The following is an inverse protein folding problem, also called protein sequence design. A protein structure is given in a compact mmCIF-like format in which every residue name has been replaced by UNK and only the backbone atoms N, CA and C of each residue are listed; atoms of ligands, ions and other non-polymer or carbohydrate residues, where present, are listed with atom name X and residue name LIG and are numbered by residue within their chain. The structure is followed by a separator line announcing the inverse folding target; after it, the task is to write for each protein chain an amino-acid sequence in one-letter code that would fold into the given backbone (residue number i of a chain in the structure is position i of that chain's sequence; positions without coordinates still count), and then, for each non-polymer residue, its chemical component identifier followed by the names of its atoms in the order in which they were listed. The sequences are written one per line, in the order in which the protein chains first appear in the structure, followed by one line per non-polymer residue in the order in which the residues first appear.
data_IF_686258792842
#
_entry.id   IF_686258792842
#
_cell.length_a   1.000
_cell.length_b   1.000
_cell.length_c   1.000
_cell.angle_alpha   90.00
_cell.angle_beta   90.00
_cell.angle_gamma   90.00
#
_symmetry.space_group_name_H-M   'P 1'
#
loop_
_entity.id
_entity.type
_entity.pdbx_description
1 polymer ?
#
# COMPACT_ATOMS: atom_id res chain seq x y z
N UNK A 1 9.51 -19.36 2.81
CA UNK A 1 9.56 -19.75 1.05
C UNK A 1 9.93 -18.12 -0.11
N UNK A 2 11.22 -17.97 0.12
CA UNK A 2 11.65 -17.36 -1.24
C UNK A 2 10.90 -17.67 -2.78
N UNK A 3 9.80 -16.76 -3.03
CA UNK A 3 9.49 -17.16 -4.35
C UNK A 3 10.83 -16.78 -5.44
N UNK A 4 11.35 -17.95 -6.01
CA UNK A 4 12.46 -17.82 -6.74
C UNK A 4 12.01 -18.31 -8.22
N UNK A 5 11.84 -17.17 -9.09
CA UNK A 5 11.12 -17.36 -10.29
C UNK A 5 12.36 -18.83 -10.93
N UNK A 6 12.46 -19.83 -11.43
CA UNK A 6 13.32 -20.63 -12.21
C UNK A 6 12.80 -20.41 -13.55
N UNK A 7 13.49 -19.58 -14.20
CA UNK A 7 12.92 -19.64 -15.61
C UNK A 7 13.51 -20.80 -16.45
N UNK A 8 12.67 -21.55 -16.85
CA UNK A 8 13.38 -22.95 -18.02
C UNK A 8 13.71 -22.02 -18.78
N UNK A 9 14.43 -22.31 -19.80
CA UNK A 9 14.82 -21.76 -21.57
C UNK A 9 14.16 -22.87 -21.84
N UNK A 10 13.07 -22.57 -22.81
CA UNK A 10 12.25 -22.98 -23.98
C UNK A 10 11.66 -21.56 -24.71
N UNK A 11 11.26 -22.53 -26.20
CA UNK A 11 10.86 -21.66 -27.01
C UNK A 11 9.46 -20.49 -26.70
N UNK A 12 9.61 -19.34 -27.03
CA UNK A 12 8.42 -18.48 -26.30
C UNK A 12 7.01 -18.73 -27.11
N UNK A 13 5.81 -19.06 -26.56
CA UNK A 13 4.69 -19.38 -27.28
C UNK A 13 4.45 -17.20 -27.34
N UNK A 14 4.12 -17.00 -28.68
CA UNK A 14 4.07 -15.44 -28.48
C UNK A 14 2.15 -15.84 -28.39
N UNK A 15 2.00 -14.57 -27.31
CA UNK A 15 0.27 -15.00 -26.89
C UNK A 15 -0.49 -13.60 -27.90
N UNK A 16 -0.71 -14.49 -29.02
CA UNK A 16 -1.60 -13.31 -30.02
C UNK A 16 -3.11 -13.25 -28.55
N UNK A 17 -3.62 -12.19 -28.82
CA UNK A 17 -4.56 -11.60 -28.38
C UNK A 17 -5.57 -11.79 -29.57
N UNK A 18 -6.36 -13.19 -29.90
CA UNK A 18 -7.36 -13.58 -30.89
C UNK A 18 -8.56 -12.66 -30.42
N UNK A 19 -9.21 -11.58 -30.78
CA UNK A 19 -10.60 -11.01 -30.83
C UNK A 19 -11.30 -12.28 -31.43
N UNK A 20 -12.07 -13.37 -30.61
CA UNK A 20 -12.89 -13.38 -31.46
C UNK A 20 -14.73 -13.22 -30.37
N UNK A 21 -15.57 -13.07 -30.75
CA UNK A 21 -16.45 -12.51 -31.54
C UNK A 21 -17.93 -12.12 -31.28
N UNK A 22 -18.83 -11.50 -31.99
CA UNK A 22 -20.59 -12.06 -31.35
C UNK A 22 -20.77 -11.61 -33.09
N UNK A 23 -21.09 -12.54 -34.04
CA UNK A 23 -22.44 -12.75 -34.60
C UNK A 23 -23.45 -13.62 -34.05
N UNK A 24 -24.29 -13.14 -34.09
CA UNK A 24 -26.05 -13.36 -33.93
C UNK A 24 -26.94 -14.52 -33.24
N UNK A 25 -27.28 -14.16 -31.99
CA UNK A 25 -28.84 -14.34 -32.02
C UNK A 25 -29.04 -13.82 -30.49
N UNK A 26 -29.64 -12.59 -30.44
CA UNK A 26 -30.81 -12.01 -29.52
C UNK A 26 -31.17 -12.35 -27.98
N UNK A 27 -30.59 -10.77 -27.73
CA UNK A 27 -30.99 -10.20 -26.25
C UNK A 27 -30.39 -9.36 -25.68
N UNK A 28 -31.16 -8.18 -26.59
CA UNK A 28 -30.46 -6.74 -25.92
C UNK A 28 -30.76 -6.79 -24.81
N UNK A 29 -29.24 -5.61 -24.15
CA UNK A 29 -29.09 -4.31 -24.50
C UNK A 29 -30.37 -3.49 -23.88
N UNK A 30 -29.39 -2.88 -22.79
CA UNK A 30 -29.40 -1.62 -22.32
C UNK A 30 -31.06 -0.84 -21.46
N UNK A 31 -30.54 -0.17 -20.69
CA UNK A 31 -31.57 1.01 -19.96
C UNK A 31 -32.03 1.81 -20.38
N UNK A 32 -33.40 2.19 -20.16
CA UNK A 32 -33.95 3.71 -20.00
C UNK A 32 -35.07 3.65 -19.44
N UNK A 33 -35.03 4.89 -18.27
CA UNK A 33 -36.35 5.48 -17.55
C UNK A 33 -36.94 6.17 -18.02
N UNK A 34 -38.55 5.50 -17.24
CA UNK A 34 -39.48 6.54 -18.01
C UNK A 34 -40.29 7.01 -16.48
N UNK A 35 -40.43 8.30 -16.48
CA UNK A 35 -41.17 8.87 -15.09
C UNK A 35 -42.75 8.51 -15.45
N UNK A 36 -43.44 8.00 -14.55
CA UNK A 36 -45.03 8.21 -14.95
C UNK A 36 -45.23 8.54 -13.32
N UNK A 37 -46.29 9.71 -13.62
CA UNK A 37 -47.00 10.31 -12.73
C UNK A 37 -48.17 9.43 -12.26
N UNK A 38 -48.74 9.47 -11.34
CA UNK A 38 -49.70 8.76 -10.79
C UNK A 38 -50.35 8.78 -9.22
N UNK A 39 -50.61 10.20 -8.71
CA UNK A 39 -50.96 10.50 -7.20
C UNK A 39 -51.93 9.44 -6.51
N UNK A 40 -51.42 9.21 -5.13
CA UNK A 40 -52.66 8.63 -3.73
C UNK A 40 -51.96 8.87 -2.84
N UNK A 41 -51.46 10.15 -1.85
CA UNK A 41 -52.34 9.64 -0.47
C UNK A 41 -50.79 9.44 0.77
N UNK A 42 -49.97 9.74 0.98
CA UNK A 42 -49.37 10.71 2.80
C UNK A 42 -49.66 9.67 3.76
N UNK A 43 -48.96 9.80 5.20
CA UNK A 43 -47.92 10.41 5.17
C UNK A 43 -46.99 9.83 6.54
N UNK A 44 -45.91 9.41 5.95
CA UNK A 44 -44.92 9.41 7.40
C UNK A 44 -43.45 9.44 7.58
N UNK A 45 -42.91 10.91 8.06
CA UNK A 45 -41.47 10.99 7.44
C UNK A 45 -40.38 9.38 8.35
N UNK A 46 -39.69 9.15 7.27
CA UNK A 46 -38.08 8.98 7.58
C UNK A 46 -37.21 9.11 6.98
N UNK A 47 -36.26 9.62 7.60
CA UNK A 47 -34.77 10.31 7.29
C UNK A 47 -34.02 9.64 6.48
N UNK A 48 -33.39 9.85 5.86
CA UNK A 48 -32.47 9.18 4.64
C UNK A 48 -31.12 8.64 5.45
N UNK A 49 -31.18 8.21 6.31
CA UNK A 49 -30.31 7.49 7.01
C UNK A 49 -29.76 6.28 6.79
N UNK A 50 -30.34 5.34 5.85
CA UNK A 50 -30.02 4.28 5.69
C UNK A 50 -29.06 3.47 4.94
N UNK A 51 -28.98 4.39 4.11
CA UNK A 51 -27.90 4.49 2.83
C UNK A 51 -26.57 4.17 3.42
N UNK A 52 -25.90 4.74 4.47
CA UNK A 52 -24.94 5.25 5.19
C UNK A 52 -23.89 4.04 5.42
N UNK A 53 -24.84 3.24 6.29
CA UNK A 53 -24.29 1.77 7.07
C UNK A 53 -24.07 0.86 6.17
N UNK A 54 -24.15 0.11 4.82
CA UNK A 54 -23.48 -0.65 4.03
C UNK A 54 -22.10 -0.33 3.38
N UNK A 55 -21.90 0.69 3.34
CA UNK A 55 -20.51 1.40 2.77
C UNK A 55 -19.43 1.34 3.97
N UNK A 56 -19.69 0.71 5.01
CA UNK A 56 -18.36 1.06 5.88
C UNK A 56 -17.53 0.05 5.71
N UNK A 57 -17.76 -0.96 5.69
CA UNK A 57 -16.82 -1.83 5.01
C UNK A 57 -15.86 -2.34 3.59
N UNK A 58 -16.03 -1.37 2.73
CA UNK A 58 -14.95 -0.98 1.64
C UNK A 58 -13.77 -0.21 2.04
N UNK A 59 -13.70 1.15 2.96
CA UNK A 59 -13.26 1.81 3.06
C UNK A 59 -11.45 1.83 3.83
N UNK A 60 -11.09 0.83 3.69
CA UNK A 60 -9.93 0.23 4.33
C UNK A 60 -9.02 0.62 3.29
N UNK A 61 -8.04 1.32 2.72
CA UNK A 61 -7.00 1.74 2.03
C UNK A 61 -6.03 -0.16 1.69
N UNK A 62 -6.58 -0.90 2.16
CA UNK A 62 -6.21 -2.35 2.11
C UNK A 62 -6.78 -3.06 0.84
N UNK A 63 -6.26 -4.08 0.50
CA UNK A 63 -6.88 -4.89 -0.59
C UNK A 63 -8.09 -5.85 0.01
N UNK A 64 -9.17 -5.97 -0.61
CA UNK A 64 -10.38 -7.17 0.62
C UNK A 64 -9.64 -8.43 -0.26
N UNK A 65 -9.47 -9.48 0.60
CA UNK A 65 -9.49 -11.00 0.14
C UNK A 65 -11.21 -11.67 0.01
N UNK A 66 -11.50 -11.71 -1.26
CA UNK A 66 -12.62 -11.83 -1.72
C UNK A 66 -13.10 -13.66 -1.37
N UNK A 67 -12.04 -14.05 -1.82
CA UNK A 67 -12.11 -15.96 -1.61
C UNK A 67 -10.44 -16.42 -1.74
N UNK A 68 -10.55 -17.54 -0.70
CA UNK A 68 -9.07 -18.36 -1.44
C UNK A 68 -9.85 -19.90 -1.41
N UNK A 69 -9.40 -20.73 -2.49
CA UNK A 69 -9.11 -21.81 -2.74
C UNK A 69 -8.01 -22.29 -3.07
N UNK A 70 -7.99 -24.25 -3.42
CA UNK A 70 -7.25 -24.66 -4.00
C UNK A 70 -8.17 -25.66 -4.64
N UNK A 71 -7.36 -26.16 -6.24
CA UNK A 71 -8.20 -27.29 -6.54
C UNK A 71 -7.61 -28.79 -6.29
N UNK A 72 -6.81 -28.77 -4.86
CA UNK A 72 -6.26 -29.98 -4.66
C UNK A 72 -7.23 -30.43 -3.14
N UNK A 73 -7.29 -31.75 -3.06
CA UNK A 73 -8.62 -32.70 -2.41
C UNK A 73 -7.53 -33.24 -1.22
N UNK A 74 -6.32 -32.94 -1.45
CA UNK A 74 -5.63 -33.59 0.13
C UNK A 74 -4.18 -32.90 0.34
N UNK A 75 -4.10 -32.78 1.31
CA UNK A 75 -2.72 -32.14 1.94
C UNK A 75 -1.12 -33.14 1.03
N UNK A 76 -1.46 -34.08 0.48
CA UNK A 76 -0.38 -34.95 -0.18
C UNK A 76 0.05 -33.94 -1.83
N UNK A 77 -1.23 -33.98 -2.24
CA UNK A 77 -0.74 -32.93 -3.45
C UNK A 77 -1.58 -31.83 -3.56
N UNK A 78 -1.53 -30.80 -1.93
CA UNK A 78 -1.96 -29.42 -2.04
C UNK A 78 -0.28 -28.72 -2.42
N UNK A 79 -0.46 -28.25 -3.88
CA UNK A 79 0.87 -27.24 -4.59
C UNK A 79 0.13 -25.68 -4.38
N UNK A 80 -1.05 -25.64 -4.74
CA UNK A 80 -1.48 -24.66 -5.37
C UNK A 80 -2.64 -23.80 -4.52
N UNK A 81 -2.27 -22.64 -4.46
CA UNK A 81 -3.14 -21.37 -3.85
C UNK A 81 -3.65 -20.40 -4.55
N UNK A 82 -4.83 -20.23 -4.63
CA UNK A 82 -5.82 -19.06 -5.56
C UNK A 82 -5.81 -18.14 -4.88
N UNK A 83 -5.73 -17.28 -4.48
CA UNK A 83 -5.94 -15.73 -3.58
C UNK A 83 -6.89 -14.98 -5.38
N UNK A 84 -8.47 -14.72 -4.33
CA UNK A 84 -9.54 -13.97 -5.53
C UNK A 84 -9.59 -12.32 -4.56
N UNK A 85 -8.98 -11.40 -5.11
CA UNK A 85 -9.21 -9.73 -4.45
C UNK A 85 -10.11 -9.18 -5.65
N UNK A 86 -10.43 -8.40 -5.19
CA UNK A 86 -11.23 -6.95 -5.80
C UNK A 86 -10.29 -6.45 -6.88
N UNK A 87 -11.07 -6.19 -8.21
CA UNK A 87 -10.61 -5.83 -9.22
C UNK A 87 -10.39 -4.50 -9.58
N UNK A 88 -8.72 -3.90 -9.53
CA UNK A 88 -8.50 -2.71 -9.63
C UNK A 88 -8.47 -2.50 -10.77
N UNK A 89 -8.17 -0.95 -11.31
CA UNK A 89 -7.98 -0.35 -12.80
C UNK A 89 -6.61 -0.49 -13.04
N UNK A 90 -5.37 -0.20 -12.35
CA UNK A 90 -4.33 0.14 -12.95
C UNK A 90 -3.63 0.19 -11.48
N UNK A 91 -2.64 -0.24 -11.72
CA UNK A 91 -1.24 0.02 -10.01
C UNK A 91 -0.58 1.26 -10.55
N UNK A 92 0.17 2.04 -9.62
CA UNK A 92 0.68 3.38 -9.07
C UNK A 92 1.64 4.01 -9.70
N UNK A 93 2.26 2.71 -10.86
CA UNK A 93 3.40 2.87 -11.65
C UNK A 93 2.97 3.44 -13.02
N UNK A 94 1.88 3.10 -13.19
CA UNK A 94 0.43 3.90 -14.42
C UNK A 94 0.65 5.34 -14.04
N UNK A 95 0.15 5.46 -12.42
CA UNK A 95 -0.39 6.56 -12.32
C UNK A 95 0.46 7.79 -12.24
N UNK A 96 1.53 7.24 -11.75
CA UNK A 96 2.61 8.37 -12.14
C UNK A 96 3.63 8.69 -13.24
N UNK A 97 3.08 8.17 -14.34
CA UNK A 97 3.80 8.42 -15.52
C UNK A 97 2.34 9.57 -16.13
N UNK A 98 1.38 9.86 -14.99
CA UNK A 98 0.36 10.73 -15.66
C UNK A 98 0.58 12.13 -15.43
N UNK A 99 0.39 13.41 -15.85
CA UNK A 99 0.05 14.58 -14.81
C UNK A 99 -0.78 14.07 -13.94
N UNK A 100 -0.49 14.60 -12.82
CA UNK A 100 -1.49 14.92 -11.20
C UNK A 100 -1.43 16.27 -10.79
N UNK A 101 -2.73 17.15 -10.29
CA UNK A 101 -2.97 18.04 -9.70
C UNK A 101 -2.82 17.79 -8.26
N UNK A 102 -2.50 18.74 -7.62
CA UNK A 102 -2.26 18.38 -6.47
C UNK A 102 -3.48 18.17 -5.24
N UNK A 103 -5.01 18.22 -5.94
CA UNK A 103 -6.44 17.38 -5.40
C UNK A 103 -5.93 16.00 -6.08
N UNK A 104 -5.61 15.43 -6.75
CA UNK A 104 -5.49 14.16 -6.46
C UNK A 104 -4.17 13.71 -6.05
N UNK A 105 -2.79 13.56 -5.91
CA UNK A 105 -1.89 13.37 -5.55
C UNK A 105 -1.96 13.78 -4.40
N UNK A 106 -2.93 15.00 -3.03
CA UNK A 106 -2.46 14.54 -1.84
C UNK A 106 -4.13 13.88 -1.40
N UNK A 107 -5.10 13.41 -1.82
CA UNK A 107 -5.66 12.70 -1.95
C UNK A 107 -5.37 10.99 -1.82
N UNK A 108 -4.40 10.60 -2.96
CA UNK A 108 -4.32 9.52 -3.14
C UNK A 108 -2.90 9.14 -1.82
N UNK A 109 -2.19 9.88 -1.49
CA UNK A 109 -0.96 10.14 -0.26
C UNK A 109 -1.96 10.38 0.85
N UNK A 110 -3.27 10.83 1.24
CA UNK A 110 -4.18 10.65 1.83
C UNK A 110 -4.68 8.82 2.22
N UNK A 111 -4.76 8.17 1.19
CA UNK A 111 -5.49 6.69 1.54
C UNK A 111 -4.12 5.93 1.26
N UNK A 112 -3.14 6.58 1.12
CA UNK A 112 -1.77 5.44 1.27
C UNK A 112 -1.48 5.71 2.88
N UNK A 113 -2.07 7.11 3.58
CA UNK A 113 -1.31 7.21 4.87
C UNK A 113 -2.30 6.57 6.11
N UNK A 114 -3.87 6.44 5.37
CA UNK A 114 -4.53 5.93 6.08
C UNK A 114 -4.71 4.06 6.45
N UNK A 115 -3.93 3.80 5.24
CA UNK A 115 -3.94 2.27 4.63
C UNK A 115 -3.16 2.17 6.17
N UNK A 116 -1.62 2.48 5.90
CA UNK A 116 -0.61 2.32 6.41
C UNK A 116 -0.47 2.44 8.30
N UNK A 117 -1.44 3.59 8.87
CA UNK A 117 -2.09 4.14 10.01
C UNK A 117 -2.91 2.88 10.46
N UNK A 118 -3.86 1.97 9.38
CA UNK A 118 -4.23 0.85 9.48
C UNK A 118 -3.95 -0.07 10.20
N UNK A 119 -2.61 -0.54 8.90
CA UNK A 119 -1.67 -1.50 9.36
C UNK A 119 -0.69 -1.34 10.72
N UNK A 120 -0.51 -0.10 11.04
CA UNK A 120 0.56 0.00 12.07
C UNK A 120 -0.69 -0.22 13.32
N UNK A 121 -1.62 0.44 13.19
CA UNK A 121 -2.43 0.15 14.41
C UNK A 121 -2.66 -1.64 14.66
N UNK A 122 -2.45 -2.33 13.92
CA UNK A 122 -2.81 -4.14 13.95
C UNK A 122 -1.31 -4.46 14.12
N UNK A 123 -0.30 -3.76 14.83
CA UNK A 123 1.28 -4.30 14.77
C UNK A 123 1.58 -4.76 13.94
N UNK A 124 1.77 -4.39 11.98
CA UNK A 124 1.83 -4.72 10.95
C UNK A 124 2.88 -3.66 10.69
N UNK A 125 3.89 -3.84 9.77
CA UNK A 125 5.16 -3.11 9.47
C UNK A 125 5.25 -3.43 8.25
N UNK A 126 4.55 -2.59 7.09
CA UNK A 126 4.82 -3.12 5.75
C UNK A 126 6.15 -3.07 5.70
N UNK A 127 7.44 -2.38 5.48
CA UNK A 127 8.47 -2.31 4.78
C UNK A 127 8.81 -2.07 3.33
N UNK A 128 7.99 -2.90 2.43
CA UNK A 128 7.90 -2.94 0.83
C UNK A 128 7.45 -2.44 0.19
N UNK A 129 6.44 -1.09 0.65
CA UNK A 129 5.93 0.05 -0.33
C UNK A 129 6.64 0.20 -1.08
N UNK A 130 6.02 -0.09 -2.21
CA UNK A 130 6.39 0.41 -3.63
C UNK A 130 5.12 0.88 -4.43
N UNK A 131 5.63 1.57 -5.80
CA UNK A 131 4.11 1.66 -6.08
C UNK A 131 3.68 0.43 -7.52
N UNK A 132 4.10 -0.94 -7.32
CA UNK A 132 3.58 -1.86 -7.92
C UNK A 132 2.74 -2.30 -7.01
N UNK A 133 2.79 -2.17 -5.64
CA UNK A 133 2.08 -2.79 -4.57
C UNK A 133 1.05 -1.69 -4.19
N UNK A 134 0.71 -0.71 -5.03
CA UNK A 134 -0.43 -0.06 -4.71
C UNK A 134 -0.86 0.07 -5.51
N UNK A 135 -2.32 -0.52 -5.54
CA UNK A 135 -3.39 -0.48 -7.15
C UNK A 135 -4.34 0.56 -6.85
N UNK A 136 -4.83 1.37 -7.77
CA UNK A 136 -5.97 2.39 -7.89
C UNK A 136 -7.23 2.22 -8.99
N UNK A 137 -8.41 2.91 -8.73
CA UNK A 137 -9.27 2.84 -9.59
C UNK A 137 -9.13 3.90 -10.01
N UNK A 138 -10.27 3.89 -10.90
CA UNK A 138 -10.23 5.26 -11.91
C UNK A 138 -11.47 6.35 -11.46
N UNK A 139 -11.73 6.44 -9.90
CA UNK A 139 -12.26 6.89 -9.50
C UNK A 139 -11.26 7.66 -8.11
N UNK A 140 -10.26 7.25 -8.25
CA UNK A 140 -9.48 7.41 -7.53
C UNK A 140 -8.89 6.67 -6.03
N UNK A 141 -9.83 5.80 -5.69
CA UNK A 141 -9.76 4.43 -4.73
C UNK A 141 -8.45 4.14 -4.74
N UNK A 142 -7.60 4.10 -4.17
CA UNK A 142 -6.19 3.49 -3.65
C UNK A 142 -6.60 2.76 -2.76
N UNK A 143 -6.10 1.33 -2.62
CA UNK A 143 -5.81 0.29 -1.93
C UNK A 143 -3.91 -0.29 -2.04
N UNK A 144 -3.95 -0.74 -0.65
CA UNK A 144 -2.47 -1.39 -1.09
C UNK A 144 -2.41 -3.10 -1.13
N UNK A 145 -1.61 -3.64 -2.05
CA UNK A 145 -1.46 -4.67 -2.06
C UNK A 145 -0.68 -5.51 -1.05
N UNK A 146 -0.73 -6.64 -0.99
CA UNK A 146 -0.12 -7.75 0.20
C UNK A 146 1.07 -8.19 0.30
N UNK A 147 2.05 -7.76 1.25
CA UNK A 147 2.63 -8.28 2.17
C UNK A 147 3.99 -9.44 1.73
N UNK A 148 4.60 -9.52 0.79
CA UNK A 148 5.37 -10.12 0.41
C UNK A 148 6.54 -10.27 1.37
N UNK A 149 6.58 -9.01 2.14
CA UNK A 149 7.85 -9.24 3.24
C UNK A 149 6.88 -7.78 4.13
N UNK A 150 6.05 -8.30 4.62
CA UNK A 150 5.32 -7.36 5.80
C UNK A 150 5.65 -8.50 7.11
N UNK A 151 5.76 -7.94 8.29
CA UNK A 151 6.09 -8.86 9.93
C UNK A 151 5.63 -8.16 10.90
N UNK A 152 5.42 -8.69 11.70
CA UNK A 152 5.07 -7.85 13.36
C UNK A 152 6.27 -7.39 13.70
N UNK A 153 6.08 -5.68 14.00
CA UNK A 153 6.40 -5.31 15.22
C UNK A 153 7.77 -5.77 15.88
N UNK A 154 9.21 -5.85 15.80
CA UNK A 154 9.93 -6.03 17.22
C UNK A 154 10.73 -7.56 15.94
N UNK A 155 10.53 -8.16 15.22
CA UNK A 155 11.89 -9.22 14.41
C UNK A 155 12.58 -8.58 13.49
N UNK A 156 13.46 -8.68 14.61
CA UNK A 156 14.98 -7.92 13.89
C UNK A 156 15.72 -9.05 12.32
N UNK A 157 15.29 -9.70 11.93
CA UNK A 157 16.29 -10.54 11.28
C UNK A 157 16.72 -9.98 9.81
N UNK A 158 18.21 -9.90 9.51
CA UNK A 158 18.44 -9.47 8.44
C UNK A 158 18.14 -9.95 6.88
N UNK A 159 17.95 -9.26 6.01
CA UNK A 159 17.36 -9.97 5.21
C UNK A 159 18.25 -10.45 4.25
N UNK A 160 17.87 -11.67 3.51
CA UNK A 160 18.86 -12.24 2.40
C UNK A 160 19.24 -11.40 1.03
N UNK A 161 20.11 -11.07 0.52
CA UNK A 161 20.41 -10.38 -0.70
C UNK A 161 19.71 -10.94 -2.30
N UNK A 162 18.69 -10.87 -2.12
CA UNK A 162 17.98 -11.44 -3.64
C UNK A 162 17.53 -9.82 -4.34
N UNK A 163 17.02 -10.45 -5.69
CA UNK A 163 16.32 -8.96 -6.53
C UNK A 163 15.40 -8.69 -6.66
N UNK A 164 14.93 -8.06 -5.36
CA UNK A 164 14.35 -7.10 -5.67
C UNK A 164 14.06 -5.15 -5.59
N UNK A 165 13.16 -4.60 -5.76
CA UNK A 165 13.02 -3.58 -6.23
C UNK A 165 13.68 -2.77 -4.37
N UNK A 166 15.06 -1.94 -4.41
CA UNK A 166 15.22 -1.10 -3.42
C UNK A 166 14.92 0.14 -3.15
N UNK A 167 14.66 0.73 -4.30
CA UNK A 167 14.25 2.23 -4.50
C UNK A 167 13.49 2.81 -3.34
N UNK A 168 12.52 2.27 -2.74
CA UNK A 168 11.84 2.84 -1.75
C UNK A 168 11.97 2.25 -0.31
N UNK A 169 13.10 1.92 -0.06
CA UNK A 169 13.87 1.26 1.61
C UNK A 169 14.38 1.97 2.21
N UNK A 170 14.14 2.40 3.15
CA UNK A 170 14.47 3.37 4.04
C UNK A 170 15.59 3.11 4.62
N UNK A 171 16.76 4.24 4.98
CA UNK A 171 18.03 4.22 5.30
C UNK A 171 18.46 3.13 6.51
N UNK A 172 17.51 3.24 7.46
CA UNK A 172 17.54 2.13 8.35
C UNK A 172 17.64 0.60 7.84
N UNK A 173 16.56 0.14 7.43
CA UNK A 173 16.41 -1.35 6.49
C UNK A 173 17.48 -1.60 5.57
N UNK A 174 18.37 -0.76 4.87
CA UNK A 174 19.21 -0.83 3.80
C UNK A 174 20.78 -1.15 4.97
N UNK A 175 20.70 -0.21 5.70
CA UNK A 175 21.82 -0.02 6.75
C UNK A 175 22.00 -1.03 7.94
N UNK A 176 20.66 -2.00 7.78
CA UNK A 176 20.92 -2.94 8.82
C UNK A 176 20.48 -2.61 10.18
N UNK A 177 19.60 -1.27 10.75
CA UNK A 177 19.55 -0.65 11.69
C UNK A 177 18.08 -1.15 12.57
N UNK A 178 17.93 -1.38 13.90
CA UNK A 178 16.40 -1.26 14.02
C UNK A 178 15.76 -0.16 13.07
N UNK A 179 14.41 -0.47 13.44
CA UNK A 179 13.91 0.18 12.62
C UNK A 179 12.11 0.46 13.49
N UNK A 180 11.56 1.10 12.96
CA UNK A 180 9.99 1.58 13.56
C UNK A 180 8.99 1.81 12.49
N UNK A 181 7.58 1.85 13.10
CA UNK A 181 6.57 2.73 12.07
C UNK A 181 6.84 3.57 11.07
N UNK A 182 7.56 4.50 11.18
CA UNK A 182 7.54 5.49 10.51
C UNK A 182 9.08 5.30 9.38
N UNK A 183 9.47 4.10 8.96
CA UNK A 183 10.07 3.01 8.13
C UNK A 183 9.22 3.08 6.75
N UNK A 184 7.80 3.39 6.90
CA UNK A 184 7.01 3.05 5.93
C UNK A 184 6.75 4.70 5.26
N UNK A 185 6.67 5.64 6.32
CA UNK A 185 6.91 7.23 5.44
C UNK A 185 8.19 7.62 4.44
N UNK A 186 9.52 6.72 5.10
CA UNK A 186 10.47 7.03 3.59
C UNK A 186 9.81 6.31 2.67
N UNK A 187 8.85 5.68 2.05
CA UNK A 187 8.43 4.90 1.44
C UNK A 187 7.16 5.63 0.61
N UNK A 188 6.55 6.17 1.21
CA UNK A 188 5.97 7.06 0.78
C UNK A 188 6.29 8.37 -0.22
N UNK A 189 7.37 8.91 0.94
CA UNK A 189 8.47 10.04 0.63
C UNK A 189 8.78 9.82 -0.91
N UNK A 190 9.68 8.67 -0.83
CA UNK A 190 9.98 7.77 -2.33
C UNK A 190 9.05 8.41 -3.42
N UNK A 191 7.50 7.58 -3.10
CA UNK A 191 6.87 7.36 -3.92
C UNK A 191 5.97 8.60 -4.22
N UNK A 192 6.01 9.83 -3.23
CA UNK A 192 6.01 11.04 -3.78
C UNK A 192 6.30 11.72 -4.60
N UNK A 193 7.76 11.83 -4.31
CA UNK A 193 9.05 12.72 -4.92
C UNK A 193 9.13 11.96 -6.31
N UNK A 194 8.87 10.85 -6.45
CA UNK A 194 8.52 9.78 -7.79
C UNK A 194 7.15 10.66 -9.01
N UNK A 195 6.17 10.93 -8.01
CA UNK A 195 5.05 11.36 -8.76
C UNK A 195 5.37 12.60 -9.09
N UNK A 196 6.38 13.84 -7.94
CA UNK A 196 6.09 14.97 -8.59
C UNK A 196 7.04 15.27 -9.74
N UNK A 197 8.82 13.95 -9.83
CA UNK A 197 9.52 14.30 -10.88
C UNK A 197 9.11 13.24 -11.98
N UNK A 198 8.26 12.75 -12.03
CA UNK A 198 7.74 11.59 -13.10
C UNK A 198 8.94 9.79 -13.34
N UNK A 199 10.01 9.74 -12.13
CA UNK A 199 11.00 9.07 -11.77
C UNK A 199 11.66 8.77 -10.77
N UNK A 200 12.41 7.36 -10.58
CA UNK A 200 12.44 7.28 -9.29
C UNK A 200 13.86 8.09 -8.63
N UNK A 201 13.42 8.33 -7.43
CA UNK A 201 14.53 9.31 -6.98
C UNK A 201 16.01 8.49 -6.61
N UNK A 202 15.57 7.31 -6.07
CA UNK A 202 17.32 6.98 -5.60
C UNK A 202 17.17 5.63 -6.55
N UNK A 203 17.85 5.04 -7.43
CA UNK A 203 18.12 4.10 -8.39
C UNK A 203 18.96 3.55 -8.15
N UNK A 204 19.03 2.67 -7.31
CA UNK A 204 20.57 2.37 -6.43
C UNK A 204 20.73 1.20 -6.95
N UNK A 205 21.52 0.17 -8.16
CA UNK A 205 22.16 -0.91 -8.27
C UNK A 205 22.12 -1.93 -7.17
N UNK A 206 22.56 -1.75 -6.03
CA UNK A 206 22.88 -2.40 -4.84
C UNK A 206 22.99 -1.92 -3.86
N UNK A 207 22.98 -2.07 -2.44
CA UNK A 207 22.68 -1.45 -1.06
C UNK A 207 23.77 -0.28 -1.23
N UNK A 208 25.03 -0.64 -1.38
CA UNK A 208 26.14 0.03 -1.29
C UNK A 208 25.51 1.63 -2.20
N UNK A 209 25.35 1.37 -3.40
CA UNK A 209 25.16 2.28 -4.74
C UNK A 209 23.44 3.28 -4.32
N UNK A 210 22.35 2.51 -3.63
CA UNK A 210 21.68 3.00 -2.98
C UNK A 210 21.61 3.98 -2.26
N UNK A 211 22.89 3.98 -1.20
CA UNK A 211 22.86 4.89 -0.13
C UNK A 211 23.71 5.94 -0.58
N UNK A 212 24.13 5.75 -1.63
CA UNK A 212 25.34 6.41 -2.23
C UNK A 212 23.98 7.56 -2.91
N UNK A 213 23.14 6.99 -3.93
CA UNK A 213 21.83 7.60 -4.09
C UNK A 213 21.48 9.09 -3.23
N UNK A 214 21.13 8.39 -2.30
CA UNK A 214 20.37 8.88 -0.87
C UNK A 214 21.50 9.97 -0.50
N UNK A 215 22.76 10.10 -0.26
CA UNK A 215 23.09 10.87 0.79
C UNK A 215 23.85 11.97 -0.24
N UNK A 216 23.72 11.51 -1.93
CA UNK A 216 24.04 12.41 -2.99
C UNK A 216 23.10 13.80 -3.26
N UNK A 217 21.96 13.34 -2.63
CA UNK A 217 20.75 14.28 -2.68
C UNK A 217 20.35 14.46 -1.15
N UNK A 218 20.77 14.30 -0.51
CA UNK A 218 19.96 14.29 1.12
C UNK A 218 21.14 15.12 1.58
N UNK A 219 22.35 14.65 1.48
CA UNK A 219 23.60 15.09 2.29
C UNK A 219 24.01 13.85 2.58
N UNK A 220 25.18 14.03 3.45
CA UNK A 220 25.79 12.83 4.63
C UNK A 220 24.89 13.35 5.92
N UNK A 221 24.55 12.22 6.55
CA UNK A 221 24.16 12.44 7.88
C UNK A 221 24.60 13.00 9.19
N UNK A 222 24.19 13.32 10.11
CA UNK A 222 25.00 13.63 11.08
C UNK A 222 25.59 12.63 12.06
N UNK A 223 27.14 13.12 12.96
CA UNK A 223 27.48 12.22 13.23
C UNK A 223 26.90 11.62 14.24
N UNK A 224 25.43 12.14 15.39
CA UNK A 224 24.62 11.29 16.17
C UNK A 224 24.03 10.44 15.61
N UNK A 225 23.63 9.96 13.85
CA UNK A 225 23.05 9.27 13.34
C UNK A 225 24.04 7.94 13.08
N UNK A 226 25.35 8.29 12.65
CA UNK A 226 26.38 7.85 12.42
C UNK A 226 26.65 6.41 13.73
N UNK A 227 26.64 7.07 15.22
CA UNK A 227 27.21 6.42 16.27
C UNK A 227 25.95 5.12 16.26
N UNK A 228 24.94 5.56 15.64
CA UNK A 228 23.55 4.51 15.80
C UNK A 228 23.98 3.20 14.86
N UNK A 229 25.06 3.37 14.04
CA UNK A 229 25.08 2.15 12.94
C UNK A 229 25.97 1.29 13.56
N UNK A 230 25.90 -0.32 13.34
CA UNK A 230 26.75 -1.06 13.37
C UNK A 230 28.51 -0.87 12.90
N UNK A 231 29.42 -1.05 13.58
CA UNK A 231 30.95 -0.77 13.44
C UNK A 231 31.39 -0.53 12.06
N UNK A 232 31.10 -2.02 11.32
CA UNK A 232 31.40 -2.40 10.10
C UNK A 232 30.43 -1.11 8.56
N UNK A 233 29.40 -1.06 8.88
CA UNK A 233 28.61 -0.12 8.58
C UNK A 233 29.17 1.42 8.79
N UNK A 234 29.12 1.56 9.71
CA UNK A 234 29.57 2.86 10.25
C UNK A 234 30.99 3.20 9.27
N UNK A 235 32.12 2.47 9.57
CA UNK A 235 33.56 2.87 9.05
C UNK A 235 33.12 2.93 7.69
N UNK A 236 32.33 2.07 6.92
CA UNK A 236 32.01 2.22 5.12
C UNK A 236 31.44 3.58 5.36
N UNK A 237 30.09 3.96 6.02
CA UNK A 237 29.34 5.30 5.70
C UNK A 237 30.38 6.57 5.97
N UNK A 238 31.28 6.39 7.18
CA UNK A 238 31.69 7.84 7.43
C UNK A 238 33.46 7.64 6.61
N UNK A 239 33.75 6.67 5.96
CA UNK A 239 34.70 6.71 4.72
C UNK A 239 34.26 7.02 3.08
N UNK A 240 32.62 7.54 3.19
CA UNK A 240 32.45 8.16 1.67
C UNK A 240 32.79 9.68 1.85
N UNK A 241 32.46 10.29 0.45
CA UNK A 241 32.50 11.54 0.07
C UNK A 241 31.67 12.40 1.19
N UNK A 242 31.75 13.59 1.77
CA UNK A 242 31.07 14.32 2.44
C UNK A 242 30.00 14.90 1.35
N UNK A 243 28.68 15.19 1.22
CA UNK A 243 27.48 15.56 0.39
C UNK A 243 27.00 17.11 1.22
N UNK A 244 27.00 17.67 1.12
CA UNK A 244 26.16 18.82 1.88
C UNK A 244 24.83 18.46 1.65
N UNK A 245 24.29 17.69 0.17
CA UNK A 245 23.31 17.65 -0.09
C UNK A 245 22.67 19.03 -0.99
N UNK A 246 20.76 18.70 -1.62
CA UNK A 246 20.73 19.73 -2.34
C UNK A 246 19.06 20.17 -1.22
N UNK A 247 18.69 21.42 -1.24
CA UNK A 247 17.60 21.93 -1.23
C UNK A 247 16.10 21.04 -1.11
N UNK A 248 15.24 21.35 -1.11
CA UNK A 248 14.02 20.72 -1.35
C UNK A 248 13.49 21.22 -2.31
N UNK A 249 13.65 22.83 -2.56
CA UNK A 249 13.58 23.26 -3.87
C UNK A 249 14.34 23.12 -4.93
N UNK A 250 15.32 22.86 -4.36
CA UNK A 250 16.15 22.42 -6.18
C UNK A 250 15.77 21.52 -6.50
N UNK A 251 15.89 20.36 -5.45
CA UNK A 251 14.92 19.07 -5.66
C UNK A 251 13.98 18.54 -6.41
N UNK A 252 12.87 19.34 -6.33
CA UNK A 252 11.90 19.94 -6.04
C UNK A 252 11.18 21.19 -6.89
N UNK A 253 11.40 21.49 -7.81
CA UNK A 253 11.32 22.95 -8.85
C UNK A 253 10.35 23.31 -8.65
N UNK A 254 9.57 24.33 -8.65
CA UNK A 254 8.38 25.05 -8.73
C UNK A 254 7.69 24.48 -9.95
N UNK A 255 8.62 24.25 -11.18
CA UNK A 255 8.00 23.97 -12.81
C UNK A 255 8.12 22.28 -12.63
N UNK A 256 7.84 21.28 -11.39
CA UNK A 256 7.24 20.29 -11.66
C UNK A 256 6.13 20.12 -10.94
N UNK A 257 5.62 21.65 -10.51
CA UNK A 257 4.20 21.57 -9.78
C UNK A 257 3.19 22.16 -11.08
N UNK A 258 2.05 22.10 -10.61
CA UNK A 258 0.98 22.93 -11.21
C UNK A 258 0.72 23.88 -10.40
N UNK A 259 1.11 25.64 -11.55
CA UNK A 259 1.57 26.79 -10.68
C UNK A 259 0.79 27.49 -11.52
N UNK A 260 -0.29 27.53 -11.98
CA UNK A 260 -1.24 28.07 -12.70
C UNK A 260 -2.54 29.45 -12.42
N UNK A 261 -2.13 29.45 -10.55
CA UNK A 261 -3.40 29.75 -9.73
C UNK A 261 -1.78 30.06 -8.34
N UNK A 262 -2.33 31.10 -7.07
CA UNK A 262 -1.78 31.36 -5.90
C UNK A 262 -2.08 30.08 -5.30
N UNK A 263 -2.94 29.15 -5.48
CA UNK A 263 -3.56 28.62 -4.82
C UNK A 263 -2.82 27.26 -4.82
N UNK A 264 -2.35 27.08 -6.15
CA UNK A 264 -1.66 25.72 -6.30
C UNK A 264 0.16 26.57 -6.35
N UNK A 265 -0.05 28.20 -6.32
CA UNK A 265 1.58 27.69 -5.82
C UNK A 265 2.11 27.65 -4.20
N UNK A 266 1.10 27.83 -3.17
CA UNK A 266 0.69 27.62 -1.79
C UNK A 266 0.58 25.52 -1.57
N UNK A 267 0.03 25.19 -2.64
CA UNK A 267 -0.01 23.69 -2.93
C UNK A 267 1.44 23.10 -2.73
N UNK A 268 2.01 23.66 -3.67
CA UNK A 268 3.53 23.40 -4.09
C UNK A 268 4.72 23.24 -3.26
N UNK A 269 4.42 24.64 -2.40
CA UNK A 269 4.94 24.92 -1.00
C UNK A 269 4.78 23.70 0.04
N UNK A 270 3.55 23.15 0.20
CA UNK A 270 2.72 22.50 0.97
C UNK A 270 3.45 21.19 0.69
N UNK A 271 3.20 20.52 -0.66
CA UNK A 271 3.52 19.57 -0.73
C UNK A 271 5.57 19.12 -0.75
N UNK A 272 6.22 20.08 -0.89
CA UNK A 272 7.86 19.99 -0.87
C UNK A 272 7.88 20.52 0.81
N UNK A 273 7.33 20.88 1.40
CA UNK A 273 7.51 20.94 3.06
C UNK A 273 7.01 19.33 3.78
N UNK A 274 6.16 18.69 3.32
CA UNK A 274 5.77 17.41 3.53
C UNK A 274 7.06 16.30 2.99
N UNK A 275 7.39 16.27 1.86
CA UNK A 275 8.81 15.62 1.27
C UNK A 275 9.69 15.82 2.19
N UNK A 276 9.87 17.33 2.51
CA UNK A 276 10.66 17.48 3.49
C UNK A 276 11.23 16.81 4.76
N UNK A 277 9.79 16.38 5.20
CA UNK A 277 9.64 16.17 6.76
C UNK A 277 9.38 14.55 6.51
N UNK A 278 9.18 13.98 5.53
CA UNK A 278 9.45 12.60 4.85
C UNK A 278 10.66 11.96 4.72
N UNK A 279 11.43 12.64 3.85
CA UNK A 279 12.56 12.07 2.88
C UNK A 279 13.46 12.64 4.25
N UNK A 280 13.40 12.08 5.14
CA UNK A 280 14.96 12.77 6.40
C UNK A 280 15.75 10.87 6.98
N UNK A 281 17.14 11.04 6.41
CA UNK A 281 17.62 10.18 6.77
C UNK A 281 17.20 9.41 8.04
N UNK A 282 16.91 9.81 8.80
CA UNK A 282 17.76 9.66 10.55
C UNK A 282 16.29 9.38 10.93
N UNK A 283 15.85 8.42 10.98
CA UNK A 283 14.19 7.94 11.31
C UNK A 283 13.68 8.75 12.76
N UNK A 284 14.75 9.15 13.77
CA UNK A 284 13.72 9.82 14.68
C UNK A 284 13.69 11.54 14.38
N UNK A 285 13.89 11.98 13.26
CA UNK A 285 13.37 13.06 13.11
C UNK A 285 12.59 13.59 11.87
N UNK A 286 12.14 11.93 11.43
CA UNK A 286 11.52 11.82 10.37
C UNK A 286 10.12 12.01 11.09
N UNK A 287 8.84 12.43 10.15
CA UNK A 287 7.45 12.75 10.60
C UNK A 287 6.89 11.50 10.70
N UNK A 288 5.74 11.17 11.93
CA UNK A 288 5.14 9.95 11.83
C UNK A 288 3.79 10.15 11.14
N UNK A 289 3.51 8.67 11.02
CA UNK A 289 1.89 8.61 10.11
C UNK A 289 0.80 9.86 11.05
N UNK A 290 0.71 9.96 12.26
CA UNK A 290 -0.30 10.67 12.48
C UNK A 290 -0.19 12.25 11.74
N UNK A 291 1.48 13.17 12.04
CA UNK A 291 1.41 14.08 11.60
C UNK A 291 1.92 14.25 10.43
N UNK A 292 1.55 13.36 9.74
CA UNK A 292 1.23 13.37 8.27
C UNK A 292 0.34 13.70 7.62
N UNK A 293 -1.10 12.61 8.47
CA UNK A 293 -1.88 13.05 8.35
C UNK A 293 -2.89 14.15 8.82
N UNK A 294 -2.01 15.06 9.66
CA UNK A 294 -2.65 16.58 10.10
C UNK A 294 -1.54 17.49 9.25
N UNK A 295 -0.87 17.25 8.48
CA UNK A 295 0.10 17.98 7.49
C UNK A 295 -1.20 18.59 6.66
N UNK A 296 -0.71 19.95 6.42
CA UNK A 296 -1.77 21.26 5.40
C UNK A 296 -1.90 20.47 3.86
N UNK A 297 -0.71 19.94 3.37
CA UNK A 297 -1.09 18.95 2.30
C UNK A 297 -2.23 18.61 2.44
N UNK A 298 -2.48 16.97 2.75
CA UNK A 298 -3.15 16.26 3.40
C UNK A 298 -4.62 16.48 4.56
N UNK A 299 -4.48 16.89 5.09
CA UNK A 299 -5.16 17.52 6.28
C UNK A 299 -6.73 18.07 5.46
N UNK A 300 -7.12 17.83 4.52
CA UNK A 300 -7.87 18.76 3.71
C UNK A 300 -9.16 17.75 3.09
N UNK A 301 -8.60 16.22 3.57
CA UNK A 301 -9.50 15.09 3.18
C UNK A 301 -9.32 14.23 4.86
N UNK A 302 -9.08 15.04 5.85
CA UNK A 302 -8.85 14.13 7.21
C UNK A 302 -10.59 14.00 7.39
N UNK A 303 -10.75 12.27 7.29
CA UNK A 303 -12.00 12.10 8.18
C UNK A 303 -11.72 11.00 8.64
N UNK A 304 -11.94 10.86 10.49
CA UNK A 304 -11.56 10.45 11.92
C UNK A 304 -12.07 8.92 11.42
N UNK A 305 -13.49 8.92 10.75
CA UNK A 305 -13.92 7.22 10.41
C UNK A 305 -12.87 6.44 9.46
N UNK A 306 -11.92 6.54 8.66
CA UNK A 306 -10.97 6.19 7.91
C UNK A 306 -9.81 6.47 8.41
N UNK A 307 -9.56 7.27 9.04
CA UNK A 307 -8.19 7.32 9.58
C UNK A 307 -7.55 6.91 10.99
N UNK A 308 -8.68 6.61 11.73
CA UNK A 308 -9.27 5.80 13.31
C UNK A 308 -9.89 4.34 13.31
N UNK A 309 -10.10 4.02 12.44
CA UNK A 309 -10.74 2.48 11.54
C UNK A 309 -10.19 1.47 12.50
N UNK A 310 -10.95 0.82 13.48
CA UNK A 310 -10.55 -0.25 14.37
C UNK A 310 -9.65 -1.32 13.81
N UNK A 311 -8.60 -1.77 13.71
CA UNK A 311 -7.68 -2.77 13.40
C UNK A 311 -8.59 -3.70 13.46
N UNK A 312 -8.07 -4.74 12.21
CA UNK A 312 -8.75 -5.76 12.12
C UNK A 312 -7.77 -6.71 13.46
N UNK A 313 -8.59 -7.74 14.45
CA UNK A 313 -8.28 -8.63 15.25
C UNK A 313 -7.19 -9.39 14.27
N UNK A 314 -5.86 -9.43 14.38
CA UNK A 314 -5.07 -10.34 14.38
C UNK A 314 -4.96 -11.61 15.05
N UNK A 315 -5.44 -12.78 14.80
CA UNK A 315 -5.05 -14.32 15.20
C UNK A 315 -3.51 -14.06 15.71
N UNK A 316 -3.75 -14.39 17.13
CA UNK A 316 -2.03 -14.26 18.02
C UNK A 316 -0.74 -14.31 17.12
N UNK A 317 -0.07 -13.31 17.96
CA UNK A 317 1.56 -13.12 17.37
C UNK A 317 2.56 -13.75 17.34
N UNK A 318 2.26 -15.05 18.00
CA UNK A 318 2.95 -15.86 18.45
C UNK A 318 3.45 -16.96 17.18
N UNK A 319 1.71 -16.82 16.23
CA UNK A 319 2.36 -17.90 15.31
C UNK A 319 3.38 -17.81 14.76
N UNK A 320 3.74 -16.20 13.69
CA UNK A 320 5.27 -16.15 12.89
C UNK A 320 6.36 -15.96 14.13
N UNK A 321 6.18 -16.39 15.17
CA UNK A 321 7.67 -16.03 15.82
C UNK A 321 8.28 -17.58 16.11
N UNK A 322 6.96 -18.82 15.59
CA UNK A 322 7.51 -20.29 15.79
C UNK A 322 8.46 -20.32 14.32
N UNK A 323 9.83 -21.30 14.59
CA UNK A 323 10.45 -21.57 13.63
C UNK A 323 9.27 -22.92 12.91
N UNK A 324 8.67 -22.62 11.67
CA UNK A 324 8.23 -24.17 11.59
C UNK A 324 9.22 -25.08 9.90
N UNK A 325 8.75 -26.23 10.26
CA UNK A 325 9.46 -26.67 8.95
C UNK A 325 8.25 -26.71 7.66
N UNK A 326 9.14 -27.05 6.76
CA UNK A 326 8.50 -27.15 5.05
C UNK A 326 6.93 -27.78 5.44
N UNK A 327 6.85 -28.84 5.76
CA UNK A 327 5.63 -29.33 5.98
C UNK A 327 4.85 -29.22 7.08
N UNK A 328 5.04 -28.22 7.93
CA UNK A 328 4.47 -27.83 8.83
C UNK A 328 3.85 -26.61 8.33
N UNK A 329 4.90 -25.71 7.67
CA UNK A 329 3.86 -24.91 6.69
C UNK A 329 3.21 -24.91 5.86
N UNK A 330 3.12 -26.09 5.10
CA UNK A 330 2.24 -26.39 4.39
C UNK A 330 1.01 -26.96 4.71
N UNK A 331 0.92 -27.80 5.86
CA UNK A 331 -0.19 -28.00 6.89
C UNK A 331 -0.86 -26.77 7.34
N UNK A 332 -0.54 -25.76 7.83
CA UNK A 332 -0.90 -24.33 8.12
C UNK A 332 -1.89 -23.69 7.17
N UNK A 333 -0.80 -23.63 5.62
CA UNK A 333 -2.04 -22.73 5.06
C UNK A 333 -2.80 -23.97 4.23
N UNK A 334 -2.65 -25.17 3.89
CA UNK A 334 -3.68 -25.88 3.98
C UNK A 334 -4.95 -25.41 4.65
N UNK A 335 -4.94 -25.75 5.73
CA UNK A 335 -6.10 -26.37 6.76
C UNK A 335 -6.37 -24.41 6.89
N UNK A 336 -5.83 -23.67 6.64
CA UNK A 336 -6.53 -21.70 6.75
C UNK A 336 -7.10 -22.06 5.26
N UNK A 337 -6.22 -22.14 4.28
CA UNK A 337 -7.38 -22.16 2.73
C UNK A 337 -8.42 -22.92 2.94
N UNK A 338 -8.92 -24.17 3.56
CA UNK A 338 -9.74 -25.04 4.06
C UNK A 338 -10.75 -24.14 4.94
N UNK A 339 -10.76 -23.78 5.92
CA UNK A 339 -11.33 -22.63 6.66
C UNK A 339 -12.16 -21.50 6.41
N UNK A 340 -11.46 -21.20 5.32
CA UNK A 340 -11.25 -19.77 4.71
C UNK A 340 -12.49 -20.36 3.42
N UNK A 341 -12.01 -21.18 2.65
CA UNK A 341 -12.97 -21.54 2.00
C UNK A 341 -14.19 -22.46 1.99
N UNK A 342 -14.49 -22.95 3.35
CA UNK A 342 -15.81 -23.00 3.97
C UNK A 342 -16.60 -22.36 4.89
N UNK A 343 -16.04 -21.25 5.32
CA UNK A 343 -16.73 -19.81 5.48
C UNK A 343 -17.30 -18.79 4.54
N UNK A 344 -16.54 -19.06 3.17
CA UNK A 344 -16.58 -18.61 1.92
C UNK A 344 -18.29 -19.33 1.34
N UNK A 345 -18.09 -20.61 1.51
CA UNK A 345 -18.88 -21.45 0.96
C UNK A 345 -20.51 -21.05 1.83
N UNK A 346 -20.34 -21.56 3.01
CA UNK A 346 -21.21 -20.87 4.07
C UNK A 346 -21.70 -19.34 4.07
N UNK A 347 -21.49 -18.25 3.54
CA UNK A 347 -22.08 -17.32 3.48
C UNK A 347 -21.48 -16.28 4.91
N UNK A 348 -20.19 -16.65 5.44
CA UNK A 348 -20.02 -16.02 6.92
C UNK A 348 -19.04 -15.48 5.96
N UNK A 349 -18.68 -15.30 5.07
CA UNK A 349 -17.65 -13.56 5.23
C UNK A 349 -18.87 -12.46 4.07
N UNK A 350 -19.39 -11.91 4.70
CA UNK A 350 -19.90 -10.81 4.45
C UNK A 350 -19.78 -9.33 5.32
N UNK A 351 -19.36 -8.74 5.15
CA UNK A 351 -19.50 -7.06 5.84
C UNK A 351 -20.71 -6.52 5.36
N UNK A 352 -21.68 -7.92 5.75
CA UNK A 352 -23.39 -7.36 6.00
C UNK A 352 -24.02 -7.77 7.40
N UNK A 353 -24.50 -6.87 8.25
CA UNK A 353 -24.95 -7.21 9.33
C UNK A 353 -26.22 -8.41 9.41
N UNK A 354 -25.91 -9.33 10.43
CA UNK A 354 -26.53 -10.03 10.35
C UNK A 354 -28.36 -9.49 10.79
N UNK A 355 -29.52 -10.62 10.25
CA UNK A 355 -30.77 -9.85 10.77
C UNK A 355 -30.96 -10.24 12.14
N UNK A 356 -30.97 -9.41 12.82
CA UNK A 356 -31.49 -9.55 14.36
C UNK A 356 -32.59 -10.58 14.57
N UNK A 357 -32.05 -11.58 15.70
CA UNK A 357 -32.92 -12.48 15.74
C UNK A 357 -34.20 -11.98 16.89
N UNK A 358 -34.93 -12.40 16.81
CA UNK A 358 -36.38 -12.18 16.98
C UNK A 358 -36.30 -12.16 18.66
N UNK A 359 -36.01 -11.94 19.42
CA UNK A 359 -36.20 -12.10 21.18
C UNK A 359 -37.68 -12.22 21.09
N UNK A 360 -38.34 -13.33 21.62
CA UNK A 360 -39.55 -13.96 22.02
C UNK A 360 -38.76 -13.82 23.94
N UNK A 361 -39.48 -13.32 24.22
CA UNK A 361 -40.29 -13.07 25.56
C UNK A 361 -40.80 -12.41 26.01
#
# INVERSE_FOLDING_TARGET
MTWAGVRGDGPRPCYSAERRRPDDAAGSAEPRATLGNGRGDSPDGASPAGGLSCRRSLRCGIIGLLNVFTPQKSLEEFQDVYIVMELMDANLCQVIQMELDHERMSYLLYQMLCGIKHLHSAGIIHRDLKPSNIVVKSDCTLKILDFGLARTAGTSFMMTPYVVTRYYRAPEVILGMGYKENVDIWSVGCIMGEMIKGGVLFPGTDHIDQWNKVIEQLGTPCPEFMKKLQPTVRTYVENRPKYAGYSFEKLFPDVLFPADSEHNKLKASQARDLLSKMLVIDASKRISVDEALQHPYINVWYDPSEAEAPPPKIPDKQLDEREHTIEEWKELIYKEVMDLEERTKNGVIRGQPSPLAQVQQ
#
